data_IF_960166731564
#
_entry.id   IF_960166731564
#
_cell.length_a   1.000
_cell.length_b   1.000
_cell.length_c   1.000
_cell.angle_alpha   90.00
_cell.angle_beta   90.00
_cell.angle_gamma   90.00
#
_symmetry.space_group_name_H-M   'P 1'
#
loop_
_entity.id
_entity.type
_entity.pdbx_description
1 polymer ?
#
# COMPACT_ATOMS: atom_id res chain seq x y z
N UNK A 1 -3.04 -14.11 12.44
CA UNK A 1 -3.51 -15.15 13.28
C UNK A 1 -3.01 -15.97 14.31
N UNK A 2 -3.11 -15.86 15.66
CA UNK A 2 -2.10 -16.69 16.49
C UNK A 2 -3.06 -17.38 17.18
N UNK A 3 -2.89 -19.08 17.04
CA UNK A 3 -3.65 -19.82 17.39
C UNK A 3 -2.68 -20.10 18.85
N UNK A 4 -2.90 -20.56 20.18
CA UNK A 4 -2.16 -21.06 21.48
C UNK A 4 -3.06 -22.51 21.75
N UNK A 5 -2.19 -23.81 21.69
CA UNK A 5 -3.08 -24.31 22.43
C UNK A 5 -2.13 -25.19 23.51
N UNK A 6 -2.75 -25.28 24.81
CA UNK A 6 -2.39 -25.81 25.72
C UNK A 6 -2.15 -27.50 25.49
N UNK A 7 -1.59 -28.27 26.73
CA UNK A 7 -1.43 -29.79 26.73
C UNK A 7 -1.51 -29.59 28.06
N UNK A 8 -2.13 -30.77 28.43
CA UNK A 8 -2.73 -31.27 29.86
C UNK A 8 -1.09 -31.60 30.70
N UNK A 9 0.05 -32.39 29.82
CA UNK A 9 1.00 -32.97 29.98
C UNK A 9 1.99 -31.58 30.64
N UNK A 10 2.99 -31.76 31.84
CA UNK A 10 3.09 -30.47 32.21
C UNK A 10 4.87 -29.87 31.54
N UNK A 11 5.29 -30.99 31.15
CA UNK A 11 6.61 -30.67 30.54
C UNK A 11 7.12 -31.91 29.43
N UNK A 12 7.61 -30.94 28.87
CA UNK A 12 8.20 -32.23 27.35
C UNK A 12 9.81 -31.49 27.45
N UNK A 13 10.74 -32.44 27.78
CA UNK A 13 12.16 -32.06 27.13
C UNK A 13 12.38 -31.89 25.73
N UNK A 14 12.86 -30.89 25.49
CA UNK A 14 13.29 -30.46 24.55
C UNK A 14 15.14 -31.02 24.05
N UNK A 15 15.45 -31.24 22.78
CA UNK A 15 16.38 -31.81 22.20
C UNK A 15 17.86 -30.93 22.88
N UNK A 16 17.71 -29.87 23.39
CA UNK A 16 18.76 -28.72 23.54
C UNK A 16 18.92 -29.25 25.31
N UNK A 17 20.46 -29.40 25.34
CA UNK A 17 21.12 -29.71 27.13
C UNK A 17 22.06 -28.41 27.53
N UNK A 18 22.25 -28.17 28.20
CA UNK A 18 22.64 -27.03 29.15
C UNK A 18 23.47 -27.89 30.28
N UNK A 19 24.82 -27.92 30.28
CA UNK A 19 25.60 -28.42 30.95
C UNK A 19 25.08 -30.30 31.73
N UNK A 20 24.57 -30.87 30.44
CA UNK A 20 24.78 -32.01 30.43
C UNK A 20 22.84 -32.29 30.78
N UNK A 21 22.04 -31.46 31.46
CA UNK A 21 20.50 -31.49 31.36
C UNK A 21 19.68 -31.25 30.20
N UNK A 22 18.83 -31.91 29.88
CA UNK A 22 17.74 -30.90 29.04
C UNK A 22 17.27 -29.85 29.29
N UNK A 23 17.01 -28.86 28.77
CA UNK A 23 16.14 -28.09 29.23
C UNK A 23 14.68 -28.48 28.40
N UNK A 24 13.63 -28.43 29.50
CA UNK A 24 12.22 -28.63 29.48
C UNK A 24 11.53 -27.40 29.53
N UNK A 25 10.64 -28.05 28.33
CA UNK A 25 9.48 -26.50 28.19
C UNK A 25 8.61 -26.89 29.21
N UNK A 26 7.51 -25.86 29.47
CA UNK A 26 6.15 -25.67 30.26
C UNK A 26 4.94 -25.76 29.31
N UNK A 27 4.75 -26.87 29.03
CA UNK A 27 3.14 -26.93 27.88
C UNK A 27 2.56 -26.30 29.01
N UNK A 28 1.86 -26.14 30.22
CA UNK A 28 0.76 -25.81 30.77
C UNK A 28 0.86 -24.05 30.55
N UNK A 29 2.11 -23.57 30.82
CA UNK A 29 1.94 -22.33 29.92
C UNK A 29 2.60 -21.33 29.32
N UNK A 30 1.83 -21.40 27.92
CA UNK A 30 2.49 -21.22 27.05
C UNK A 30 2.94 -19.46 26.37
N UNK A 31 2.56 -19.21 27.34
CA UNK A 31 2.71 -17.00 26.94
C UNK A 31 3.89 -17.45 26.49
N UNK A 32 5.18 -17.67 26.67
CA UNK A 32 6.32 -17.48 25.52
C UNK A 32 6.20 -18.03 24.08
N UNK A 33 5.62 -18.93 23.68
CA UNK A 33 5.65 -19.28 22.47
C UNK A 33 4.22 -18.30 21.56
N UNK A 34 3.14 -17.84 22.73
CA UNK A 34 2.50 -16.86 22.66
C UNK A 34 3.21 -15.51 21.83
N UNK A 35 4.07 -14.90 22.49
CA UNK A 35 4.57 -13.86 22.74
C UNK A 35 5.66 -13.62 21.69
N UNK A 36 6.23 -14.83 21.18
CA UNK A 36 7.42 -15.47 20.40
C UNK A 36 6.31 -15.20 18.60
N UNK A 37 5.24 -15.86 18.78
CA UNK A 37 4.62 -16.07 17.93
C UNK A 37 3.84 -14.43 17.30
N UNK A 38 3.38 -13.82 18.45
CA UNK A 38 2.67 -12.24 18.27
C UNK A 38 4.25 -11.40 17.91
N UNK A 39 5.05 -11.79 17.97
CA UNK A 39 6.14 -10.84 17.72
C UNK A 39 6.39 -11.46 16.42
N UNK A 40 6.72 -12.44 15.65
CA UNK A 40 7.17 -12.65 14.16
C UNK A 40 5.44 -12.50 13.38
N UNK A 41 4.52 -12.87 14.21
CA UNK A 41 3.03 -12.32 13.42
C UNK A 41 2.61 -10.99 13.24
N UNK A 42 2.84 -10.13 13.79
CA UNK A 42 2.99 -8.26 13.58
C UNK A 42 3.84 -7.27 13.46
N UNK A 43 5.06 -7.95 13.49
CA UNK A 43 6.08 -7.50 13.34
C UNK A 43 7.38 -7.67 12.72
N UNK A 44 7.10 -9.30 12.26
CA UNK A 44 7.98 -10.16 11.42
C UNK A 44 9.62 -10.41 12.02
N UNK A 45 9.52 -10.05 13.49
CA UNK A 45 10.86 -10.37 14.36
C UNK A 45 11.04 -11.68 14.26
N UNK A 46 11.98 -12.09 13.68
CA UNK A 46 12.76 -13.30 13.54
C UNK A 46 13.41 -13.54 15.21
N UNK A 47 13.27 -15.19 15.78
CA UNK A 47 14.10 -15.42 16.38
C UNK A 47 15.82 -14.97 16.57
N UNK A 48 16.49 -14.91 17.83
CA UNK A 48 17.62 -14.04 17.76
C UNK A 48 18.66 -15.13 17.40
N UNK A 49 18.44 -16.38 16.92
CA UNK A 49 19.64 -17.83 16.97
C UNK A 49 19.13 -18.14 15.11
N UNK A 50 18.77 -17.05 14.10
CA UNK A 50 18.46 -17.30 12.96
C UNK A 50 18.70 -15.92 12.39
N UNK A 51 19.45 -15.94 11.81
CA UNK A 51 19.65 -15.01 10.82
C UNK A 51 20.21 -15.36 9.53
N UNK A 52 19.25 -14.56 8.58
CA UNK A 52 19.69 -14.22 7.49
C UNK A 52 20.62 -13.58 6.42
N UNK A 53 22.33 -14.69 5.75
CA UNK A 53 23.15 -13.96 5.41
C UNK A 53 22.95 -13.40 4.51
N UNK A 54 22.63 -12.28 4.37
CA UNK A 54 22.79 -11.44 2.72
C UNK A 54 23.78 -12.02 1.89
N UNK A 55 24.93 -11.61 2.31
CA UNK A 55 26.20 -12.17 1.23
C UNK A 55 26.34 -13.54 0.98
N UNK A 56 25.80 -14.40 2.14
CA UNK A 56 25.94 -16.16 1.64
C UNK A 56 24.36 -16.10 1.41
N UNK A 57 23.52 -15.60 0.92
CA UNK A 57 21.86 -16.37 0.85
C UNK A 57 21.44 -17.73 1.26
N UNK A 58 21.92 -17.62 2.41
CA UNK A 58 21.76 -18.95 3.59
C UNK A 58 21.09 -17.98 4.70
N UNK A 59 20.65 -19.13 5.92
CA UNK A 59 20.14 -19.06 6.84
C UNK A 59 21.98 -19.25 8.15
N UNK A 60 22.22 -18.25 8.58
CA UNK A 60 23.26 -18.97 9.91
C UNK A 60 22.46 -18.80 11.22
N UNK A 61 22.78 -19.75 11.58
CA UNK A 61 21.72 -19.72 13.28
C UNK A 61 23.51 -19.18 14.30
N UNK A 62 22.73 -18.50 14.97
CA UNK A 62 23.90 -17.59 16.29
C UNK A 62 23.55 -17.65 17.24
N UNK A 63 23.99 -19.17 18.10
CA UNK A 63 23.49 -19.51 19.48
C UNK A 63 24.10 -18.51 20.35
N UNK A 64 25.36 -17.25 20.45
CA UNK A 64 25.27 -16.43 20.91
C UNK A 64 23.99 -15.74 21.74
N UNK A 65 22.63 -15.60 20.83
CA UNK A 65 22.06 -15.08 21.49
C UNK A 65 20.89 -15.93 22.00
N UNK A 66 20.97 -16.95 22.45
CA UNK A 66 19.89 -17.92 23.14
C UNK A 66 19.86 -18.18 24.40
N UNK A 67 20.92 -17.11 25.12
CA UNK A 67 21.01 -17.23 26.52
C UNK A 67 20.53 -15.25 26.87
N UNK A 68 19.41 -15.59 27.72
CA UNK A 68 18.18 -14.41 28.14
C UNK A 68 16.80 -14.25 28.41
N UNK A 69 16.51 -13.20 28.85
CA UNK A 69 14.69 -13.13 29.33
C UNK A 69 14.02 -12.83 28.11
N UNK A 70 14.68 -13.41 26.83
CA UNK A 70 13.57 -12.87 25.81
C UNK A 70 12.56 -14.30 25.34
N UNK A 71 11.56 -13.86 24.69
CA UNK A 71 10.14 -14.91 24.15
C UNK A 71 10.87 -16.13 23.33
N UNK A 72 12.03 -15.76 22.57
CA UNK A 72 12.46 -16.57 22.23
C UNK A 72 13.93 -17.14 22.49
N UNK A 73 14.21 -16.80 23.71
CA UNK A 73 15.47 -17.58 24.40
C UNK A 73 15.26 -18.73 25.09
N UNK A 74 16.15 -20.27 23.87
CA UNK A 74 15.87 -21.57 24.41
C UNK A 74 16.33 -21.80 25.70
N UNK A 75 17.21 -21.21 26.73
CA UNK A 75 17.73 -21.44 27.70
C UNK A 75 17.20 -19.71 29.03
N UNK A 76 16.78 -19.09 28.79
CA UNK A 76 16.19 -18.17 29.36
C UNK A 76 15.49 -18.54 30.44
N UNK A 77 15.53 -18.80 31.70
CA UNK A 77 14.98 -18.77 32.95
C UNK A 77 13.36 -18.09 32.77
N UNK A 78 12.52 -19.17 33.88
CA UNK A 78 10.89 -18.94 33.47
C UNK A 78 10.50 -17.54 33.79
N UNK A 79 9.91 -17.00 32.83
CA UNK A 79 9.14 -15.99 32.90
C UNK A 79 9.77 -14.78 31.91
N UNK A 80 9.85 -15.50 30.22
CA UNK A 80 9.98 -14.43 29.24
C UNK A 80 8.16 -13.87 29.03
N UNK A 81 7.41 -12.72 29.64
CA UNK A 81 6.49 -12.37 29.51
C UNK A 81 6.43 -11.02 29.40
N UNK A 82 7.62 -10.62 28.62
CA UNK A 82 7.20 -9.28 28.22
C UNK A 82 8.15 -9.45 26.81
N UNK A 83 7.97 -8.30 25.98
CA UNK A 83 8.95 -7.79 24.85
C UNK A 83 10.12 -6.98 25.52
N UNK A 84 11.47 -7.09 25.13
CA UNK A 84 12.33 -6.90 25.09
C UNK A 84 12.36 -5.42 24.27
N UNK A 85 12.97 -4.09 24.97
CA UNK A 85 12.99 -3.26 23.95
C UNK A 85 13.29 -3.20 22.39
N UNK A 86 13.97 -3.90 22.46
CA UNK A 86 14.93 -4.09 20.82
C UNK A 86 13.66 -4.91 20.12
N UNK A 87 13.15 -5.62 20.63
CA UNK A 87 11.62 -6.36 19.66
C UNK A 87 11.12 -5.04 19.37
N UNK A 88 10.42 -4.52 20.30
CA UNK A 88 9.33 -3.08 20.00
C UNK A 88 10.23 -2.42 19.24
N UNK A 89 11.61 -1.84 19.13
CA UNK A 89 12.17 -1.15 17.89
C UNK A 89 12.40 -1.59 16.61
N UNK A 90 12.23 -3.24 16.67
CA UNK A 90 12.35 -3.46 15.67
C UNK A 90 11.42 -4.13 14.79
N UNK A 91 10.38 -3.80 15.95
CA UNK A 91 8.70 -3.86 14.75
C UNK A 91 8.46 -3.04 14.40
N UNK A 92 8.87 -1.91 15.31
CA UNK A 92 8.74 -0.12 15.00
C UNK A 92 9.35 0.21 13.51
N UNK A 93 10.26 -0.27 13.53
CA UNK A 93 11.42 -0.10 12.73
C UNK A 93 11.15 -1.05 10.96
N UNK A 94 10.46 -1.97 11.16
CA UNK A 94 9.54 -2.97 10.08
C UNK A 94 8.17 -1.89 9.63
N UNK A 95 7.62 -1.06 10.78
CA UNK A 95 6.42 -0.56 10.08
C UNK A 95 7.18 0.85 9.67
N UNK A 96 7.95 1.40 10.05
CA UNK A 96 8.15 2.77 9.40
C UNK A 96 8.64 2.92 8.06
N UNK A 97 9.61 1.43 7.68
CA UNK A 97 9.98 1.37 6.62
C UNK A 97 9.22 1.02 5.52
N UNK A 98 7.89 0.75 6.12
CA UNK A 98 6.64 0.33 5.16
C UNK A 98 6.07 1.00 4.90
N UNK A 99 5.48 2.26 6.04
CA UNK A 99 4.89 3.18 5.77
C UNK A 99 5.38 4.45 4.88
N UNK A 100 6.86 4.74 5.26
CA UNK A 100 7.49 5.19 4.08
C UNK A 100 7.57 4.71 2.91
N UNK A 101 7.83 3.36 2.54
CA UNK A 101 7.82 2.90 1.38
C UNK A 101 6.57 3.60 0.54
N UNK A 102 5.22 2.82 1.41
CA UNK A 102 4.11 3.22 0.67
C UNK A 102 3.72 4.65 0.45
N UNK A 103 3.85 5.20 1.52
CA UNK A 103 4.10 6.52 0.87
C UNK A 103 4.59 7.69 0.21
N UNK A 104 5.95 7.39 -0.36
CA UNK A 104 6.67 7.54 -1.44
C UNK A 104 5.95 7.05 -2.40
N UNK A 105 5.57 5.58 -2.75
CA UNK A 105 5.03 5.31 -3.66
C UNK A 105 3.62 6.29 -4.09
N UNK A 106 3.00 6.42 -3.42
CA UNK A 106 1.37 7.07 -3.79
C UNK A 106 1.71 8.54 -4.08
N UNK A 107 2.83 8.94 -3.58
CA UNK A 107 3.00 10.68 -3.75
C UNK A 107 3.69 10.25 -5.10
N UNK A 108 4.52 9.57 -5.33
CA UNK A 108 5.08 9.28 -6.52
C UNK A 108 4.00 9.07 -8.05
N UNK A 109 3.16 7.74 -8.00
CA UNK A 109 2.05 7.82 -8.50
C UNK A 109 1.33 9.15 -8.89
N UNK A 110 1.34 10.17 -7.78
CA UNK A 110 0.18 11.26 -7.85
C UNK A 110 0.97 12.12 -8.92
N UNK A 111 2.32 12.84 -8.44
CA UNK A 111 3.20 13.11 -9.59
C UNK A 111 3.51 12.67 -11.14
N UNK A 112 3.12 11.61 -10.78
CA UNK A 112 3.32 11.06 -12.30
C UNK A 112 2.12 11.16 -13.12
N UNK A 113 1.37 11.23 -12.15
CA UNK A 113 -0.22 11.34 -12.55
C UNK A 113 -0.48 12.70 -13.59
N UNK A 114 -0.26 13.78 -12.75
CA UNK A 114 -0.39 15.12 -12.68
C UNK A 114 0.91 15.78 -13.99
N UNK A 115 2.18 14.97 -14.31
CA UNK A 115 3.03 15.47 -15.14
C UNK A 115 2.91 14.81 -16.61
N UNK A 116 1.84 13.74 -16.50
CA UNK A 116 0.93 13.05 -18.36
C UNK A 116 0.15 14.64 -18.31
N UNK A 117 -0.42 15.30 -17.74
CA UNK A 117 -1.00 16.29 -17.99
C UNK A 117 -0.65 17.42 -18.54
N UNK A 118 -0.75 18.46 -19.23
CA UNK A 118 0.22 19.65 -19.89
C UNK A 118 -0.95 20.58 -19.48
N UNK A 119 -0.92 21.63 -18.72
CA UNK A 119 -1.57 23.06 -19.28
C UNK A 119 -1.51 23.23 -20.29
N UNK A 120 -3.14 23.23 -20.72
CA UNK A 120 -3.36 24.24 -22.03
C UNK A 120 -4.44 25.54 -21.63
N UNK A 121 -4.22 26.41 -22.72
CA UNK A 121 -5.30 27.62 -23.01
C UNK A 121 -6.86 27.16 -22.37
N UNK A 122 -6.90 26.25 -23.10
CA UNK A 122 -8.57 25.42 -23.29
C UNK A 122 -8.86 24.29 -21.38
N UNK A 123 -7.56 24.51 -20.82
CA UNK A 123 -7.80 23.91 -19.50
C UNK A 123 -7.72 25.17 -18.41
N UNK A 124 -7.07 25.82 -18.82
CA UNK A 124 -6.80 27.40 -17.62
C UNK A 124 -7.85 27.69 -16.55
N UNK A 125 -9.02 27.99 -16.98
CA UNK A 125 -10.18 28.24 -16.37
C UNK A 125 -10.36 26.97 -15.29
N UNK A 126 -10.47 26.05 -15.57
CA UNK A 126 -10.76 24.72 -15.28
C UNK A 126 -9.85 24.48 -13.87
N UNK A 127 -8.43 24.69 -14.38
CA UNK A 127 -6.96 24.47 -13.46
C UNK A 127 -7.17 25.62 -12.47
N UNK A 128 -7.64 26.99 -12.45
CA UNK A 128 -7.48 27.94 -11.58
C UNK A 128 -8.41 27.35 -10.18
N UNK A 129 -9.79 26.55 -10.62
CA UNK A 129 -10.54 26.58 -9.75
C UNK A 129 -9.83 25.35 -9.35
N UNK A 130 -8.87 24.30 -9.22
CA UNK A 130 -8.53 23.05 -8.61
C UNK A 130 -8.08 23.72 -7.42
N UNK A 131 -8.12 22.54 -6.39
CA UNK A 131 -7.72 22.88 -5.12
C UNK A 131 -6.21 22.88 -5.16
N UNK A 132 -5.48 23.85 -5.57
CA UNK A 132 -4.26 23.33 -5.54
C UNK A 132 -3.00 23.36 -4.31
N UNK A 133 -3.95 24.76 -3.46
CA UNK A 133 -3.41 24.93 -2.24
C UNK A 133 -3.52 23.85 -1.29
N UNK A 134 -4.56 23.08 -1.24
CA UNK A 134 -4.66 21.76 -0.28
C UNK A 134 -3.62 20.81 -1.09
N UNK A 135 -4.02 20.75 -2.21
CA UNK A 135 -2.44 19.43 -2.81
C UNK A 135 -1.28 20.12 -2.31
N UNK A 136 -0.65 21.39 -2.28
CA UNK A 136 0.77 21.56 -1.53
C UNK A 136 0.69 21.65 -0.26
N UNK A 137 0.01 21.85 0.13
CA UNK A 137 -0.27 22.14 2.16
C UNK A 137 -0.08 20.28 1.96
N UNK A 138 -0.61 19.23 1.52
CA UNK A 138 -0.73 18.03 1.87
C UNK A 138 0.79 17.54 1.65
N UNK A 139 1.39 17.92 0.42
CA UNK A 139 2.77 17.48 0.14
C UNK A 139 3.75 17.90 1.11
N UNK A 140 3.53 19.10 1.59
CA UNK A 140 4.65 19.90 2.97
C UNK A 140 4.31 19.01 3.90
N UNK A 141 3.24 18.90 4.45
CA UNK A 141 2.55 18.12 5.61
C UNK A 141 3.64 17.06 5.35
N UNK A 142 3.34 16.24 4.53
CA UNK A 142 4.02 14.92 4.44
C UNK A 142 5.19 15.18 4.65
N UNK A 143 6.37 16.00 3.67
CA UNK A 143 7.31 16.16 3.58
C UNK A 143 8.30 16.78 4.74
N UNK A 144 7.34 17.37 5.80
CA UNK A 144 7.80 17.71 6.98
C UNK A 144 7.63 16.39 8.05
N UNK A 145 6.84 15.60 8.08
CA UNK A 145 6.58 14.14 8.55
C UNK A 145 7.87 13.57 8.30
N UNK A 146 8.22 13.22 7.12
CA UNK A 146 9.51 12.04 7.01
C UNK A 146 10.47 12.83 7.11
N UNK A 147 10.94 13.85 7.49
CA UNK A 147 11.88 14.75 8.23
C UNK A 147 12.12 14.05 9.38
N UNK A 148 10.57 14.52 10.03
CA UNK A 148 10.24 14.08 11.66
C UNK A 148 10.72 12.64 12.21
N UNK A 149 10.57 11.44 11.36
CA UNK A 149 10.45 10.38 11.01
C UNK A 149 12.27 10.12 11.14
N UNK A 150 12.86 10.75 10.22
CA UNK A 150 14.26 10.27 9.58
C UNK A 150 14.53 11.30 10.75
N UNK A 151 14.34 11.80 11.95
CA UNK A 151 14.94 12.42 12.95
C UNK A 151 14.60 11.63 14.11
N UNK A 152 14.11 11.56 14.41
CA UNK A 152 13.66 10.41 15.55
C UNK A 152 13.92 9.03 15.67
N UNK A 153 14.10 8.09 14.13
CA UNK A 153 15.18 6.82 14.03
C UNK A 153 16.65 7.58 13.79
N UNK A 154 17.53 8.76 13.70
CA UNK A 154 18.28 9.40 14.30
C UNK A 154 18.50 8.88 15.91
N UNK A 155 17.96 9.32 16.48
CA UNK A 155 18.01 9.45 17.82
C UNK A 155 17.87 8.39 18.80
N UNK A 156 17.14 7.19 17.93
CA UNK A 156 16.71 5.79 18.29
C UNK A 156 14.97 5.76 18.91
N UNK A 157 14.38 6.79 18.88
CA UNK A 157 12.89 6.72 19.40
C UNK A 157 11.75 6.19 18.71
N UNK A 158 12.08 4.80 18.42
CA UNK A 158 11.38 4.24 17.37
C UNK A 158 9.70 4.38 17.82
N UNK A 159 9.25 5.14 19.10
CA UNK A 159 8.38 4.79 19.39
C UNK A 159 7.49 5.87 19.00
N UNK A 160 8.17 7.25 19.24
CA UNK A 160 7.90 8.56 18.82
C UNK A 160 8.00 8.60 16.87
N UNK A 161 8.66 8.05 16.24
CA UNK A 161 8.61 7.64 15.27
C UNK A 161 7.62 7.24 14.03
N UNK A 162 7.14 5.97 15.22
CA UNK A 162 5.93 4.62 15.12
C UNK A 162 4.65 5.86 15.12
N UNK A 163 4.70 7.02 16.08
CA UNK A 163 3.49 7.70 16.24
C UNK A 163 3.15 8.51 14.96
N UNK A 164 4.00 8.97 14.20
CA UNK A 164 3.94 9.38 12.85
C UNK A 164 3.02 9.08 12.03
N UNK A 165 3.41 7.70 11.92
CA UNK A 165 2.84 6.79 10.21
C UNK A 165 1.44 6.99 10.20
N UNK A 166 0.39 7.32 10.98
CA UNK A 166 -0.86 7.16 10.69
C UNK A 166 -0.89 8.76 9.79
N UNK A 167 -0.26 9.55 10.20
CA UNK A 167 -0.44 11.14 9.52
C UNK A 167 0.20 10.85 8.17
N UNK A 168 1.60 10.41 8.27
CA UNK A 168 2.26 9.65 6.81
C UNK A 168 1.18 9.35 5.59
N UNK A 169 0.94 8.18 6.35
CA UNK A 169 -0.24 7.19 5.59
C UNK A 169 -1.48 8.54 4.92
N UNK A 170 -2.12 9.19 5.92
CA UNK A 170 -2.97 9.83 5.86
C UNK A 170 -2.71 11.24 4.49
N UNK A 171 -1.61 11.56 4.52
CA UNK A 171 -0.98 12.52 3.75
C UNK A 171 -1.08 12.39 2.98
N UNK A 172 -0.04 10.84 2.33
CA UNK A 172 -0.08 10.68 1.23
C UNK A 172 -0.83 9.90 0.94
N UNK A 173 -2.01 9.06 1.00
CA UNK A 173 -3.52 8.97 0.28
C UNK A 173 -4.10 10.07 0.17
N UNK A 174 -4.10 11.17 1.41
CA UNK A 174 -5.38 12.35 0.36
C UNK A 174 -4.34 13.36 -0.55
N UNK A 175 -3.44 13.08 -0.97
CA UNK A 175 -1.85 14.07 -1.73
C UNK A 175 -2.69 13.42 -3.58
N UNK A 176 -2.27 11.34 -3.18
CA UNK A 176 -2.50 11.39 -4.20
C UNK A 176 -4.38 11.13 -4.62
N UNK A 177 -5.02 10.99 -3.82
CA UNK A 177 -6.42 11.58 -4.09
C UNK A 177 -6.79 12.75 -4.81
N UNK A 178 -6.08 13.66 -4.39
CA UNK A 178 -6.57 15.23 -4.99
C UNK A 178 -5.92 15.03 -6.19
N UNK A 179 -4.26 15.03 -6.34
CA UNK A 179 -3.75 14.56 -7.36
C UNK A 179 -4.96 13.48 -8.70
N UNK A 180 -5.04 12.39 -8.15
CA UNK A 180 -5.81 11.98 -9.14
C UNK A 180 -7.18 12.67 -9.90
N UNK A 181 -8.05 12.63 -8.80
CA UNK A 181 -9.17 13.58 -8.99
C UNK A 181 -8.69 15.14 -9.96
N UNK A 182 -7.63 15.81 -9.67
CA UNK A 182 -7.40 17.09 -10.65
C UNK A 182 -7.14 16.36 -11.66
N UNK A 183 -6.54 15.37 -11.71
CA UNK A 183 -6.20 14.64 -13.49
C UNK A 183 -7.65 14.10 -14.23
N UNK A 184 -8.63 13.64 -13.04
CA UNK A 184 -9.69 13.17 -13.73
C UNK A 184 -10.63 14.13 -14.62
N UNK A 185 -10.49 15.34 -13.45
CA UNK A 185 -11.22 16.52 -14.59
C UNK A 185 -10.56 17.27 -15.46
N UNK A 186 -9.41 17.22 -15.68
CA UNK A 186 -8.69 17.78 -16.56
C UNK A 186 -8.58 16.78 -17.96
N UNK A 187 -8.53 15.48 -17.91
CA UNK A 187 -8.44 14.60 -18.95
C UNK A 187 -9.55 14.27 -20.20
N UNK A 188 -11.00 14.81 -20.07
CA UNK A 188 -11.74 14.90 -20.82
C UNK A 188 -11.82 15.76 -21.57
N UNK A 189 -11.42 17.24 -20.96
CA UNK A 189 -11.38 18.71 -21.80
C UNK A 189 -9.91 18.39 -22.55
N UNK A 190 -9.27 17.91 -22.48
CA UNK A 190 -7.57 17.52 -23.08
C UNK A 190 -8.78 16.70 -24.39
N UNK A 191 -9.45 15.49 -24.20
CA UNK A 191 -9.57 14.64 -25.18
C UNK A 191 -10.66 14.52 -25.88
N UNK A 192 -11.79 15.45 -25.67
CA UNK A 192 -13.05 15.74 -26.11
C UNK A 192 -12.58 16.80 -27.72
N UNK A 193 -11.74 17.84 -26.73
CA UNK A 193 -11.48 19.26 -27.99
C UNK A 193 -10.98 19.34 -29.19
N UNK A 194 -9.74 18.00 -28.53
CA UNK A 194 -8.90 17.50 -29.47
C UNK A 194 -9.50 16.56 -31.05
N UNK A 195 -10.53 15.57 -30.65
CA UNK A 195 -11.49 15.51 -31.75
C UNK A 195 -12.31 16.17 -32.78
N UNK A 196 -11.25 16.85 -33.24
CA UNK A 196 -11.97 17.56 -34.40
C UNK A 196 -12.32 16.66 -35.56
N UNK A 197 -13.70 16.91 -35.51
CA UNK A 197 -14.27 15.71 -37.07
C UNK A 197 -13.41 16.16 -37.90
N UNK A 198 -12.48 15.69 -38.56
CA UNK A 198 -12.33 16.24 -40.09
C UNK A 198 -13.09 15.20 -41.01
N UNK A 199 -13.99 15.63 -40.95
CA UNK A 199 -14.83 14.91 -42.23
C UNK A 199 -14.50 16.11 -43.30
N UNK A 200 -14.13 15.33 -44.13
CA UNK A 200 -13.05 15.87 -45.46
C UNK A 200 -14.71 15.80 -46.25
N UNK A 201 -14.47 16.62 -46.95
CA UNK A 201 -15.81 17.01 -48.29
C UNK A 201 -16.48 15.67 -48.93
N UNK A 202 -15.31 14.22 -49.08
CA UNK A 202 -15.69 13.35 -49.56
C UNK A 202 -16.92 12.40 -48.25
N UNK A 203 -16.97 13.07 -47.23
CA UNK A 203 -17.55 12.36 -46.15
C UNK A 203 -18.72 13.31 -46.13
N UNK A 204 -18.75 14.03 -45.90
CA UNK A 204 -19.88 15.28 -46.39
C UNK A 204 -20.75 15.05 -47.75
N UNK A 205 -20.23 14.75 -48.78
CA UNK A 205 -21.19 14.21 -49.73
C UNK A 205 -21.62 13.16 -49.64
N UNK A 206 -20.98 11.99 -49.18
CA UNK A 206 -21.36 10.51 -49.35
C UNK A 206 -22.40 10.56 -47.75
N UNK A 207 -22.79 11.19 -47.00
CA UNK A 207 -23.73 11.14 -45.94
C UNK A 207 -25.35 11.71 -46.80
N UNK A 208 -24.65 13.14 -47.15
CA UNK A 208 -26.00 13.74 -48.09
C UNK A 208 -26.33 12.76 -49.65
N UNK A 209 -25.58 12.64 -50.01
CA UNK A 209 -25.80 11.14 -51.26
C UNK A 209 -26.61 10.61 -50.66
N UNK A 210 -26.58 9.03 -49.57
CA UNK A 210 -26.83 8.39 -48.62
C UNK A 210 -28.42 8.71 -48.15
N UNK A 211 -28.57 9.79 -47.84
CA UNK A 211 -30.02 10.61 -47.52
C UNK A 211 -31.06 10.95 -48.50
N UNK A 212 -30.41 10.94 -49.96
CA UNK A 212 -31.29 11.76 -51.07
C UNK A 212 -31.25 10.36 -51.56
N UNK A 213 -30.80 9.28 -51.60
CA UNK A 213 -31.00 7.95 -51.88
C UNK A 213 -32.33 7.22 -51.08
N UNK A 214 -32.15 7.12 -49.57
CA UNK A 214 -33.06 6.93 -48.85
C UNK A 214 -34.33 7.72 -49.02
N UNK A 215 -34.22 8.65 -49.17
CA UNK A 215 -35.65 9.83 -49.21
C UNK A 215 -36.44 9.38 -51.06
N UNK A 216 -35.72 9.17 -52.05
CA UNK A 216 -35.92 8.65 -53.24
C UNK A 216 -36.34 6.98 -53.39
N UNK A 217 -36.05 6.42 -52.23
CA UNK A 217 -36.59 4.72 -51.64
C UNK A 217 -37.61 5.01 -51.12
N UNK A 218 -37.87 6.22 -50.24
CA UNK A 218 -39.19 6.08 -49.59
C UNK A 218 -40.43 6.71 -50.15
N UNK A 219 -40.05 8.09 -51.60
CA UNK A 219 -40.83 8.44 -52.22
C UNK A 219 -41.08 7.32 -53.65
N UNK A 220 -40.60 6.66 -53.71
CA UNK A 220 -40.67 5.51 -54.95
C UNK A 220 -41.12 4.29 -54.78
N UNK A 221 -41.27 4.14 -53.20
CA UNK A 221 -41.96 3.00 -52.50
C UNK A 221 -43.41 2.98 -53.53
N UNK A 222 -43.56 1.66 -53.82
CA UNK A 222 -44.67 1.94 -54.46
C UNK A 222 -45.89 1.91 -53.38
N UNK A 223 -46.93 2.90 -53.33
CA UNK A 223 -47.80 3.06 -52.53
C UNK A 223 -48.35 1.21 -52.54
N UNK A 224 -48.69 0.48 -51.80
CA UNK A 224 -49.21 -0.85 -51.77
C UNK A 224 -50.22 -0.49 -50.93
N UNK A 225 -51.73 -0.68 -52.31
CA UNK A 225 -52.68 -0.57 -51.90
C UNK A 225 -53.11 -1.54 -51.13
N UNK A 226 -53.67 -0.89 -49.65
CA UNK A 226 -54.35 -1.29 -48.49
C UNK A 226 -55.55 -2.42 -49.22
N UNK A 227 -55.55 -3.54 -49.01
CA UNK A 227 -56.85 -4.36 -50.03
C UNK A 227 -58.03 -3.85 -48.60
N UNK A 228 -59.04 -3.57 -49.54
CA UNK A 228 -59.96 -3.59 -48.58
C UNK A 228 -60.53 -5.16 -48.26
N UNK A 229 -60.59 -5.36 -47.07
CA UNK A 229 -60.92 -6.40 -46.41
C UNK A 229 -62.89 -5.91 -45.89
N UNK A 230 -63.87 -6.52 -46.89
CA UNK A 230 -64.90 -6.51 -46.59
C UNK A 230 -65.45 -7.36 -45.47
#
# INVERSE_FOLDING_TARGET
MVLVVQNRAQTWDSRLACNGRKVTWNLRNPMRATLAAVAQHVGGVLPSHVTYSLPHARTAQSWLWATGNHPFAATGAEHGSSFSQLQVDAVHRSYILTSLDVSILAVNEGIEALARETTRAATFDLFRKLPLGALMDEYQALSRQWVYVVHYMETLDYGMAAGELPGIERHAHKFRELALGMVESMHPVICTRQRSLQLSWTHIVMIFALAVIACLVQVLRPKTFKPKIN
#
